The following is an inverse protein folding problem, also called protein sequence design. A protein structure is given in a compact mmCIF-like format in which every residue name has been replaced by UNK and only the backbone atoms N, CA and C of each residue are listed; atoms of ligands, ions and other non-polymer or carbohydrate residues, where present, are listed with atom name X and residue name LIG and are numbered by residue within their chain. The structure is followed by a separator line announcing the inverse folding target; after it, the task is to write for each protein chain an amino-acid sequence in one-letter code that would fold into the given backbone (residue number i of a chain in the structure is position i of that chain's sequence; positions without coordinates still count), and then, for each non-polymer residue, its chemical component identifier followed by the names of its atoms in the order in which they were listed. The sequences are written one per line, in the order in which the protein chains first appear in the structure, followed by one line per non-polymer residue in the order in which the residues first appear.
data_IF_906243863577
#
_entry.id   IF_906243863577
#
_cell.length_a   1.000
_cell.length_b   1.000
_cell.length_c   1.000
_cell.angle_alpha   90.00
_cell.angle_beta   90.00
_cell.angle_gamma   90.00
#
_symmetry.space_group_name_H-M   'P 1'
#
loop_
_entity.id
_entity.type
_entity.pdbx_description
1 polymer ?
#
# COMPACT_ATOMS: atom_id res chain seq x y z
N UNK A 1 22.54 -20.57 -85.99
CA UNK A 1 22.67 -20.77 -84.92
C UNK A 1 22.99 -19.33 -84.35
N UNK A 2 21.86 -18.85 -83.57
CA UNK A 2 22.65 -16.88 -83.33
C UNK A 2 24.04 -17.20 -81.87
N UNK A 3 24.92 -16.50 -81.72
CA UNK A 3 25.85 -16.55 -80.98
C UNK A 3 25.28 -16.60 -79.56
N UNK A 4 26.03 -17.14 -78.64
CA UNK A 4 25.72 -17.31 -77.67
C UNK A 4 25.91 -15.95 -76.39
N UNK A 5 24.75 -15.02 -76.15
CA UNK A 5 25.22 -13.84 -75.68
C UNK A 5 26.12 -13.44 -74.24
N UNK A 6 26.89 -13.99 -74.16
CA UNK A 6 28.07 -13.96 -73.38
C UNK A 6 27.68 -13.02 -72.05
N UNK A 7 26.99 -12.74 -70.87
CA UNK A 7 27.44 -11.93 -69.83
C UNK A 7 28.23 -10.29 -69.89
N UNK A 8 28.44 -9.23 -70.63
CA UNK A 8 28.83 -8.27 -70.97
C UNK A 8 29.84 -7.58 -69.58
N UNK A 9 31.13 -8.08 -69.60
CA UNK A 9 32.17 -7.43 -68.81
C UNK A 9 31.27 -6.39 -67.95
N UNK A 10 30.54 -5.23 -68.01
CA UNK A 10 29.78 -4.14 -67.34
C UNK A 10 28.94 -5.17 -66.31
N UNK A 11 28.03 -5.97 -67.08
CA UNK A 11 27.43 -7.00 -66.06
C UNK A 11 27.76 -7.83 -65.34
N UNK A 12 29.38 -8.00 -65.31
CA UNK A 12 30.17 -9.00 -64.33
C UNK A 12 30.19 -8.09 -63.46
N UNK A 13 30.96 -6.72 -63.44
CA UNK A 13 31.54 -6.09 -62.80
C UNK A 13 30.34 -4.87 -61.29
N UNK A 14 28.65 -5.00 -62.43
CA UNK A 14 27.69 -4.92 -61.31
C UNK A 14 27.34 -6.08 -60.80
N UNK A 15 27.14 -7.56 -61.07
CA UNK A 15 26.95 -8.46 -60.26
C UNK A 15 27.95 -8.50 -58.81
N UNK A 16 29.20 -8.08 -59.16
CA UNK A 16 30.27 -8.53 -58.06
C UNK A 16 30.31 -6.82 -57.17
N UNK A 17 29.85 -5.94 -57.42
CA UNK A 17 29.69 -4.97 -56.67
C UNK A 17 28.39 -5.05 -55.75
N UNK A 18 27.47 -5.36 -56.43
CA UNK A 18 26.21 -5.70 -55.90
C UNK A 18 26.25 -6.96 -54.63
N UNK A 19 27.28 -7.93 -55.01
CA UNK A 19 27.25 -9.13 -54.10
C UNK A 19 28.42 -8.49 -52.81
N UNK A 20 29.37 -7.85 -52.93
CA UNK A 20 29.93 -6.91 -51.62
C UNK A 20 29.31 -5.93 -51.36
N UNK A 21 28.28 -5.13 -51.74
CA UNK A 21 27.15 -4.28 -50.88
C UNK A 21 26.32 -5.08 -50.17
N UNK A 22 25.61 -6.27 -50.80
CA UNK A 22 25.12 -7.09 -49.81
C UNK A 22 25.42 -7.89 -48.83
N UNK A 23 27.10 -7.70 -48.94
CA UNK A 23 28.11 -8.65 -47.88
C UNK A 23 28.60 -7.32 -46.73
N UNK A 24 28.65 -6.70 -47.08
CA UNK A 24 28.86 -5.01 -46.09
C UNK A 24 27.36 -4.77 -45.43
N UNK A 25 26.65 -4.73 -45.81
CA UNK A 25 24.79 -4.89 -45.29
C UNK A 25 24.86 -5.74 -44.10
N UNK A 26 24.71 -6.65 -44.98
CA UNK A 26 24.72 -7.96 -43.98
C UNK A 26 25.71 -7.84 -42.89
N UNK A 27 26.82 -7.96 -43.00
CA UNK A 27 27.86 -8.18 -41.52
C UNK A 27 27.42 -6.99 -40.88
N UNK A 28 27.37 -5.86 -41.94
CA UNK A 28 26.78 -4.61 -40.59
C UNK A 28 25.59 -4.75 -39.89
N UNK A 29 25.06 -5.39 -40.46
CA UNK A 29 23.45 -6.05 -39.39
C UNK A 29 23.67 -6.88 -38.55
N UNK A 30 24.83 -8.22 -38.95
CA UNK A 30 24.99 -8.79 -37.60
C UNK A 30 25.86 -8.23 -36.37
N UNK A 31 26.61 -6.70 -37.03
CA UNK A 31 27.70 -6.08 -36.21
C UNK A 31 26.85 -5.74 -35.09
N UNK A 32 25.11 -5.09 -35.51
CA UNK A 32 24.06 -4.07 -34.47
C UNK A 32 23.59 -4.87 -33.78
N UNK A 33 23.61 -6.31 -33.94
CA UNK A 33 22.80 -7.24 -33.00
C UNK A 33 23.02 -6.94 -31.64
N UNK A 34 22.42 -6.41 -30.52
CA UNK A 34 22.93 -6.61 -29.09
C UNK A 34 23.66 -7.89 -28.52
N UNK A 35 24.88 -8.10 -28.06
CA UNK A 35 25.48 -9.15 -27.28
C UNK A 35 24.24 -9.43 -26.06
N UNK A 36 24.05 -10.39 -26.29
CA UNK A 36 23.27 -11.39 -25.45
C UNK A 36 24.25 -10.77 -23.77
N UNK A 37 23.31 -10.25 -22.76
CA UNK A 37 23.68 -9.87 -20.95
C UNK A 37 24.59 -10.66 -20.68
N UNK A 38 25.62 -10.46 -20.39
CA UNK A 38 26.67 -11.18 -19.39
C UNK A 38 25.87 -12.22 -18.51
N UNK A 39 26.55 -13.30 -18.16
CA UNK A 39 25.98 -13.86 -17.12
C UNK A 39 25.73 -13.49 -16.00
N UNK A 40 27.12 -12.38 -15.40
CA UNK A 40 27.17 -12.07 -14.59
C UNK A 40 26.37 -11.04 -14.14
N UNK A 41 25.73 -9.88 -15.66
CA UNK A 41 24.96 -9.06 -14.87
C UNK A 41 23.43 -9.47 -15.04
N UNK A 42 22.95 -11.00 -15.54
CA UNK A 42 22.06 -11.14 -15.17
C UNK A 42 22.12 -11.71 -13.22
N UNK A 43 23.32 -12.30 -12.88
CA UNK A 43 23.13 -12.48 -11.62
C UNK A 43 23.18 -11.32 -10.64
N UNK A 44 23.29 -9.92 -10.96
CA UNK A 44 23.07 -8.63 -10.04
C UNK A 44 21.95 -8.22 -10.07
N UNK A 45 21.30 -8.58 -11.30
CA UNK A 45 19.69 -8.74 -11.13
C UNK A 45 18.82 -9.58 -10.77
N UNK A 46 19.09 -10.51 -10.42
CA UNK A 46 18.15 -11.18 -8.87
C UNK A 46 18.22 -10.69 -7.84
N UNK A 47 17.04 -10.76 -6.97
CA UNK A 47 17.14 -10.54 -5.33
C UNK A 47 18.00 -10.54 -4.83
N UNK A 48 18.49 -10.20 -3.78
CA UNK A 48 19.65 -10.42 -2.63
C UNK A 48 19.10 -11.93 -2.13
N UNK A 49 19.79 -12.65 -2.15
CA UNK A 49 19.37 -13.87 -1.51
C UNK A 49 19.22 -14.04 -0.08
N UNK A 50 19.70 -12.83 0.68
CA UNK A 50 19.45 -12.14 2.16
C UNK A 50 18.12 -11.87 2.85
N UNK A 51 17.30 -11.60 1.47
CA UNK A 51 16.04 -11.07 1.74
C UNK A 51 14.98 -12.60 2.47
N UNK A 52 15.66 -13.27 3.03
CA UNK A 52 14.45 -14.48 3.94
C UNK A 52 13.12 -13.91 4.84
N UNK A 53 11.98 -14.35 4.09
CA UNK A 53 11.34 -13.51 4.50
C UNK A 53 10.59 -14.21 5.77
N UNK A 54 11.28 -14.08 6.83
CA UNK A 54 11.29 -13.81 8.51
C UNK A 54 12.20 -13.13 9.06
N UNK A 55 12.47 -11.57 8.46
CA UNK A 55 12.82 -10.61 9.41
C UNK A 55 11.95 -10.37 10.35
N UNK A 56 12.17 -10.86 11.12
CA UNK A 56 11.70 -10.59 12.90
C UNK A 56 11.75 -9.26 13.05
N UNK A 57 12.49 -8.35 12.42
CA UNK A 57 12.50 -6.89 12.31
C UNK A 57 11.34 -6.59 11.62
N UNK A 58 9.97 -6.87 11.17
CA UNK A 58 8.69 -6.50 10.65
C UNK A 58 7.75 -6.44 11.13
N UNK A 59 7.87 -7.25 12.64
CA UNK A 59 7.12 -7.95 13.41
C UNK A 59 7.12 -7.48 14.74
N UNK A 60 7.79 -6.31 14.84
CA UNK A 60 8.04 -5.39 16.23
C UNK A 60 8.33 -4.06 15.78
N UNK A 61 8.16 -3.29 17.32
CA UNK A 61 8.33 -1.48 16.95
C UNK A 61 10.19 -1.34 16.35
N UNK A 62 9.86 -0.34 15.28
CA UNK A 62 11.13 0.18 14.52
C UNK A 62 11.27 1.22 14.73
N UNK A 63 12.18 2.09 14.71
CA UNK A 63 12.66 3.97 14.26
C UNK A 63 11.86 4.58 13.22
N UNK A 64 11.60 5.50 13.67
CA UNK A 64 10.69 6.03 12.38
C UNK A 64 11.71 6.47 11.21
N UNK A 65 11.09 6.66 9.86
CA UNK A 65 11.92 6.47 8.43
C UNK A 65 12.03 7.75 8.47
N UNK A 66 10.55 8.58 8.30
CA UNK A 66 10.44 9.81 7.65
C UNK A 66 10.78 11.08 9.04
N UNK A 67 11.43 11.87 8.40
CA UNK A 67 12.15 12.98 9.41
C UNK A 67 10.33 13.47 9.53
N UNK A 68 10.99 14.72 10.86
CA UNK A 68 10.06 15.98 11.44
C UNK A 68 9.13 15.86 10.37
N UNK A 69 7.89 15.76 10.64
CA UNK A 69 6.82 16.67 9.97
C UNK A 69 6.53 18.21 10.21
N UNK A 70 7.20 19.32 9.95
CA UNK A 70 6.66 21.08 10.94
C UNK A 70 5.21 21.53 10.27
N UNK A 71 5.36 21.60 9.38
CA UNK A 71 3.99 21.78 9.12
C UNK A 71 2.54 21.50 9.94
N UNK A 72 1.97 22.65 10.77
CA UNK A 72 1.09 21.68 11.80
C UNK A 72 -0.35 21.62 11.19
N UNK A 73 -0.65 22.13 10.12
CA UNK A 73 -1.89 21.66 9.17
C UNK A 73 -1.87 20.34 8.15
N UNK A 74 -0.80 20.50 7.76
CA UNK A 74 -0.28 19.26 7.00
C UNK A 74 -0.81 18.28 7.30
N UNK A 75 -0.03 17.99 9.16
CA UNK A 75 0.04 16.96 10.15
C UNK A 75 -1.03 16.79 10.25
N UNK A 76 -2.11 17.32 10.09
CA UNK A 76 -3.35 17.32 11.14
C UNK A 76 -4.23 16.83 10.40
N UNK A 77 -4.08 17.33 8.80
CA UNK A 77 -4.93 16.74 7.43
C UNK A 77 -4.78 15.25 7.36
N UNK A 78 -3.21 14.92 7.40
CA UNK A 78 -2.46 13.51 7.71
C UNK A 78 -3.33 12.96 8.48
N UNK A 79 -3.31 13.53 9.87
CA UNK A 79 -3.17 12.51 11.20
C UNK A 79 -4.86 11.92 10.64
N UNK A 80 -6.02 12.98 10.53
CA UNK A 80 -7.47 12.56 9.71
C UNK A 80 -7.49 11.36 9.09
N UNK A 81 -7.34 11.62 7.57
CA UNK A 81 -6.88 10.65 6.61
C UNK A 81 -6.31 9.69 7.40
N UNK A 82 -5.64 9.28 7.63
CA UNK A 82 -4.78 7.90 8.52
C UNK A 82 -5.54 7.51 9.29
N UNK A 83 -6.13 8.02 10.40
CA UNK A 83 -6.97 7.47 11.50
C UNK A 83 -8.62 6.67 10.33
N UNK A 84 -8.95 7.23 9.31
CA UNK A 84 -10.26 7.22 8.69
C UNK A 84 -9.34 5.66 7.94
N UNK A 85 -8.29 6.05 7.62
CA UNK A 85 -7.95 4.50 6.75
C UNK A 85 -7.79 2.92 7.67
N UNK A 86 -6.88 3.73 8.96
CA UNK A 86 -6.71 2.81 9.50
C UNK A 86 -7.62 1.86 10.41
N UNK A 87 -8.75 2.81 11.23
CA UNK A 87 -10.10 1.97 11.53
C UNK A 87 -10.41 1.32 10.58
N UNK A 88 -10.86 1.64 8.98
CA UNK A 88 -11.28 1.23 8.79
C UNK A 88 -10.78 -0.52 8.10
N UNK A 89 -9.45 -0.49 8.18
CA UNK A 89 -8.55 -2.04 8.32
C UNK A 89 -9.00 -2.68 8.88
N UNK A 90 -8.90 -2.15 10.45
CA UNK A 90 -9.23 -2.74 11.79
C UNK A 90 -10.91 -3.25 11.58
N UNK A 91 -11.92 -2.60 10.92
CA UNK A 91 -13.37 -2.83 10.64
C UNK A 91 -13.56 -4.11 9.55
N UNK A 92 -12.58 -3.85 8.45
CA UNK A 92 -12.72 -5.28 7.68
C UNK A 92 -12.11 -6.11 8.13
N UNK A 93 -11.12 -6.07 9.35
CA UNK A 93 -10.48 -7.49 9.11
C UNK A 93 -11.07 -8.50 9.72
N UNK A 94 -11.09 -9.68 9.69
CA UNK A 94 -12.24 -10.88 9.88
C UNK A 94 -12.31 -11.10 11.11
N UNK A 95 -13.58 -11.84 11.72
CA UNK A 95 -13.80 -12.05 12.95
C UNK A 95 -13.12 -13.09 13.48
N UNK A 96 -12.94 -14.26 12.70
CA UNK A 96 -12.02 -15.75 13.13
C UNK A 96 -10.66 -15.89 11.71
N UNK A 97 -9.78 -14.98 11.99
CA UNK A 97 -8.41 -14.84 11.30
C UNK A 97 -7.89 -15.53 11.29
N UNK A 98 -7.52 -15.99 10.24
CA UNK A 98 -5.83 -17.07 9.95
C UNK A 98 -4.67 -16.41 10.50
N UNK A 99 -3.60 -17.66 11.00
CA UNK A 99 -3.01 -17.22 11.17
C UNK A 99 -1.82 -16.02 10.59
N UNK A 100 -2.01 -16.66 9.30
CA UNK A 100 -1.55 -15.55 8.18
C UNK A 100 -1.97 -14.10 7.67
N UNK A 101 -3.38 -14.23 8.09
CA UNK A 101 -4.26 -12.79 8.32
C UNK A 101 -4.14 -11.88 9.46
N UNK A 102 -3.74 -12.62 10.46
CA UNK A 102 -3.13 -12.06 11.94
C UNK A 102 -1.97 -11.87 11.50
N UNK A 103 -0.91 -12.40 11.05
CA UNK A 103 0.82 -11.90 11.05
C UNK A 103 0.48 -10.96 10.08
N UNK A 104 -0.18 -10.80 9.17
CA UNK A 104 -0.20 -9.60 8.17
C UNK A 104 -0.38 -8.32 8.95
N UNK A 105 -1.55 -7.95 9.50
CA UNK A 105 -2.24 -7.19 10.05
C UNK A 105 -1.19 -6.60 11.01
N UNK A 106 -0.30 -7.53 11.95
CA UNK A 106 0.34 -7.45 12.84
C UNK A 106 1.69 -6.83 12.35
N UNK A 107 1.99 -7.12 11.23
CA UNK A 107 3.07 -6.55 10.35
C UNK A 107 2.66 -5.32 9.73
N UNK A 108 1.64 -5.13 9.23
CA UNK A 108 1.07 -3.95 8.81
C UNK A 108 1.37 -2.76 9.97
N UNK A 109 0.56 -3.04 11.45
CA UNK A 109 0.87 -1.88 12.08
C UNK A 109 2.07 -1.73 12.22
N UNK A 110 3.49 -2.39 12.83
CA UNK A 110 5.09 -1.89 12.89
C UNK A 110 5.35 -1.46 11.65
N UNK A 111 5.00 -1.43 10.60
CA UNK A 111 5.51 -1.20 9.10
C UNK A 111 4.61 0.74 9.21
N UNK A 112 3.42 0.23 9.26
CA UNK A 112 2.89 1.80 9.45
C UNK A 112 3.09 2.33 10.27
N UNK A 113 3.67 1.91 11.38
CA UNK A 113 4.40 2.94 12.85
C UNK A 113 5.70 3.42 11.68
N UNK A 114 6.61 2.86 11.34
CA UNK A 114 7.63 2.76 10.98
C UNK A 114 7.94 4.14 9.65
N UNK A 115 6.90 3.61 8.35
CA UNK A 115 6.74 4.43 7.29
C UNK A 115 5.74 6.00 7.16
N UNK A 116 4.94 5.99 8.41
CA UNK A 116 4.61 7.21 8.93
C UNK A 116 4.98 8.25 8.70
N UNK A 117 4.90 9.35 7.92
CA UNK A 117 5.24 10.63 7.35
C UNK A 117 5.28 12.03 8.22
N UNK A 118 5.46 11.47 9.50
CA UNK A 118 5.76 12.86 10.48
C UNK A 118 6.70 11.59 11.44
N UNK A 119 7.79 12.27 11.76
CA UNK A 119 8.87 11.00 12.56
C UNK A 119 8.63 10.69 14.01
N UNK A 120 8.39 12.65 14.35
CA UNK A 120 7.82 12.44 15.70
C UNK A 120 6.71 11.67 15.92
N UNK A 121 5.57 11.72 15.46
CA UNK A 121 4.82 10.80 15.33
C UNK A 121 4.72 9.26 15.89
N UNK A 122 5.05 8.87 14.52
CA UNK A 122 5.94 7.91 14.05
C UNK A 122 6.94 7.12 15.65
N UNK A 123 7.65 7.71 16.12
CA UNK A 123 8.42 7.55 17.05
C UNK A 123 7.55 7.47 18.34
N UNK A 124 7.13 8.27 18.52
CA UNK A 124 5.66 8.26 19.41
C UNK A 124 4.72 7.01 19.62
N UNK A 125 4.38 6.56 18.39
CA UNK A 125 3.69 5.48 18.58
C UNK A 125 4.32 4.19 18.58
N UNK A 126 5.76 4.39 18.11
CA UNK A 126 6.46 3.23 18.47
C UNK A 126 6.57 3.11 19.63
N UNK A 127 6.83 3.96 20.73
CA UNK A 127 6.38 3.83 22.57
C UNK A 127 5.32 3.07 22.91
N UNK A 128 4.03 4.06 22.34
CA UNK A 128 2.86 3.16 22.30
C UNK A 128 3.24 1.56 22.36
N UNK A 129 3.52 1.15 21.22
CA UNK A 129 3.14 -0.28 20.30
C UNK A 129 4.31 -1.43 21.19
N UNK A 130 5.52 -0.84 22.18
CA UNK A 130 5.80 -1.46 22.68
C UNK A 130 5.35 -2.19 24.02
N UNK A 131 4.44 -1.11 24.71
CA UNK A 131 3.54 -0.83 25.75
C UNK A 131 2.25 -2.05 25.92
N UNK A 132 1.54 -1.63 24.67
CA UNK A 132 0.36 -1.72 23.87
C UNK A 132 0.41 -2.57 22.89
N UNK A 133 1.33 -3.59 22.36
CA UNK A 133 1.53 -4.51 21.44
C UNK A 133 0.14 -4.90 20.63
N UNK A 134 0.17 -4.99 19.21
CA UNK A 134 -1.53 -5.04 18.58
C UNK A 134 -2.10 -6.20 18.64
N UNK A 135 -3.40 -5.52 18.80
CA UNK A 135 -4.31 -7.11 19.42
C UNK A 135 -5.18 -7.83 17.71
N UNK A 136 -4.31 -8.60 17.31
CA UNK A 136 -4.85 -8.64 16.03
C UNK A 136 -5.36 -10.59 16.27
N UNK A 137 -6.50 -10.74 16.88
CA UNK A 137 -7.14 -11.89 17.11
C UNK A 137 -8.18 -12.29 16.40
N UNK A 138 -9.16 -10.80 15.98
CA UNK A 138 -10.17 -10.79 16.00
C UNK A 138 -10.84 -9.38 15.12
N UNK A 139 -11.39 -8.90 14.46
CA UNK A 139 -11.99 -7.62 14.12
C UNK A 139 -12.22 -6.92 15.14
N UNK A 140 -13.09 -7.21 16.17
CA UNK A 140 -13.46 -6.40 17.58
C UNK A 140 -12.06 -6.08 18.39
N UNK A 141 -11.28 -7.33 18.41
CA UNK A 141 -10.04 -7.12 19.50
C UNK A 141 -9.14 -6.25 18.72
N UNK A 142 -8.96 -5.58 17.02
CA UNK A 142 -8.08 -5.06 16.21
C UNK A 142 -9.01 -3.66 16.76
N UNK A 143 -10.43 -3.35 16.37
CA UNK A 143 -11.12 -2.18 16.09
C UNK A 143 -10.96 -1.55 17.63
N UNK A 144 -11.06 -2.31 18.99
CA UNK A 144 -10.77 -1.86 20.00
C UNK A 144 -9.83 -1.66 20.73
N UNK A 145 -8.45 -1.84 20.23
CA UNK A 145 -7.11 -1.95 20.61
C UNK A 145 -6.91 -1.09 19.89
N UNK A 146 -7.00 0.00 18.04
CA UNK A 146 -6.57 1.10 18.05
C UNK A 146 -7.36 1.83 18.17
N UNK A 147 -8.84 1.80 18.47
CA UNK A 147 -9.67 2.89 19.47
C UNK A 147 -8.75 3.73 20.70
N UNK A 148 -8.31 2.38 21.42
CA UNK A 148 -7.38 2.89 22.86
C UNK A 148 -6.03 3.51 22.64
N UNK A 149 -5.61 2.92 20.76
CA UNK A 149 -4.13 3.42 20.72
C UNK A 149 -4.20 4.86 20.62
N UNK A 150 -5.85 5.21 19.76
CA UNK A 150 -6.18 6.35 18.98
C UNK A 150 -6.63 7.21 20.53
N UNK A 151 -7.05 7.29 21.71
CA UNK A 151 -7.59 8.04 22.53
C UNK A 151 -5.84 8.42 23.39
N UNK A 152 -5.10 7.45 23.09
CA UNK A 152 -3.72 7.25 23.79
C UNK A 152 -3.05 8.89 23.33
N UNK A 153 -3.15 9.34 21.99
CA UNK A 153 -2.84 10.17 21.17
C UNK A 153 -3.72 11.69 21.45
N UNK A 154 -5.12 11.14 21.44
CA UNK A 154 -5.97 11.78 21.45
C UNK A 154 -5.52 12.73 23.29
N UNK A 155 -5.47 11.98 24.47
CA UNK A 155 -4.85 12.58 25.41
C UNK A 155 -3.73 13.32 25.44
N UNK A 156 -2.62 12.66 25.05
CA UNK A 156 -1.46 13.62 24.79
C UNK A 156 -1.63 14.88 23.84
N UNK A 157 -3.08 14.55 22.95
CA UNK A 157 -3.27 15.98 22.33
C UNK A 157 -4.03 17.15 22.86
N UNK A 158 -4.35 16.45 24.23
CA UNK A 158 -5.78 17.35 25.41
C UNK A 158 -7.04 17.22 24.36
N UNK A 159 -7.21 16.14 23.58
CA UNK A 159 -8.40 15.99 22.83
C UNK A 159 -9.47 14.86 23.69
N UNK A 160 -10.68 15.30 23.27
CA UNK A 160 -11.58 14.55 23.69
C UNK A 160 -11.37 13.24 23.80
N UNK A 161 -11.88 11.93 24.65
CA UNK A 161 -11.77 10.98 24.71
C UNK A 161 -13.04 9.85 24.22
N UNK A 162 -12.68 9.49 23.00
CA UNK A 162 -13.95 8.34 22.69
C UNK A 162 -14.63 7.06 23.37
N UNK A 163 -15.24 6.71 23.35
CA UNK A 163 -16.24 5.81 23.69
C UNK A 163 -15.97 4.76 22.92
N UNK A 164 -15.00 3.99 23.11
CA UNK A 164 -14.59 2.30 22.34
C UNK A 164 -15.68 1.31 21.86
N UNK A 165 -16.85 1.59 23.21
CA UNK A 165 -17.70 0.87 22.76
C UNK A 165 -18.97 0.94 22.28
N UNK A 166 -18.44 2.50 21.33
CA UNK A 166 -19.28 2.52 20.09
C UNK A 166 -18.27 2.80 18.56
N UNK A 167 -16.95 1.65 19.06
CA UNK A 167 -16.55 1.67 17.55
C UNK A 167 -17.11 1.46 16.28
N UNK A 168 -18.03 0.11 16.51
CA UNK A 168 -18.04 -0.67 15.25
C UNK A 168 -19.32 -0.06 15.10
N UNK A 169 -20.08 0.79 15.62
CA UNK A 169 -21.15 2.24 14.74
C UNK A 169 -20.57 2.79 14.12
N UNK A 170 -19.22 3.36 14.82
CA UNK A 170 -18.96 4.91 14.26
C UNK A 170 -17.93 4.13 12.51
N UNK A 171 -17.46 3.59 13.03
CA UNK A 171 -16.63 2.84 11.63
C UNK A 171 -17.31 0.90 11.45
N UNK A 172 -18.62 1.40 10.58
CA UNK A 172 -19.51 0.24 10.03
C UNK A 172 -18.11 -0.15 9.05
N UNK A 173 -17.95 -1.86 9.09
CA UNK A 173 -17.30 -2.82 8.53
C UNK A 173 -17.52 -2.36 6.58
N UNK A 174 -18.75 -2.22 6.41
CA UNK A 174 -19.92 -1.80 5.17
C UNK A 174 -19.31 -3.15 4.24
N UNK A 175 -19.49 -4.13 4.98
CA UNK A 175 -19.48 -5.15 4.73
C UNK A 175 -21.16 -5.40 3.75
N UNK A 176 -21.08 -6.24 2.81
CA UNK A 176 -22.07 -6.11 1.85
C UNK A 176 -23.40 -7.07 2.45
N UNK A 177 -24.06 -6.75 2.96
CA UNK A 177 -25.41 -7.83 3.89
C UNK A 177 -25.62 -8.87 3.03
N UNK A 178 -25.52 -9.94 2.73
CA UNK A 178 -26.38 -11.21 2.16
C UNK A 178 -28.05 -10.41 2.93
N UNK A 179 -28.66 -11.11 1.60
CA UNK A 179 -29.94 -10.73 2.42
C UNK A 179 -30.70 -11.82 3.67
N UNK A 180 -29.77 -12.89 3.62
CA UNK A 180 -30.22 -14.09 4.58
C UNK A 180 -29.92 -13.29 6.28
N UNK A 181 -28.67 -12.83 5.48
CA UNK A 181 -28.12 -12.53 7.11
C UNK A 181 -28.34 -11.18 7.57
N UNK A 182 -28.91 -10.42 6.62
CA UNK A 182 -29.96 -9.08 6.88
C UNK A 182 -30.94 -9.23 7.92
N UNK A 183 -31.63 -10.16 7.84
CA UNK A 183 -32.69 -10.68 8.91
C UNK A 183 -32.82 -11.72 10.13
N UNK A 184 -31.87 -11.88 10.31
CA UNK A 184 -31.10 -12.74 11.26
C UNK A 184 -30.42 -11.64 12.09
N UNK A 185 -29.64 -10.42 11.36
CA UNK A 185 -29.14 -9.27 12.23
C UNK A 185 -29.92 -8.24 12.53
N UNK A 186 -31.21 -8.27 11.76
CA UNK A 186 -32.18 -6.96 12.16
C UNK A 186 -33.24 -7.58 13.44
N UNK A 187 -33.17 -8.87 13.45
CA UNK A 187 -33.79 -9.86 14.76
C UNK A 187 -33.06 -9.97 15.90
N UNK A 188 -31.40 -9.65 15.81
CA UNK A 188 -30.65 -9.58 16.64
C UNK A 188 -30.77 -8.01 17.54
N UNK A 189 -30.70 -6.96 16.33
CA UNK A 189 -30.61 -5.27 16.59
C UNK A 189 -31.42 -5.02 17.60
N UNK A 190 -32.88 -5.71 17.57
CA UNK A 190 -34.44 -5.70 18.18
C UNK A 190 -34.68 -5.99 19.87
N UNK A 191 -33.18 -6.83 19.93
CA UNK A 191 -33.54 -7.41 21.26
C UNK A 191 -32.63 -6.68 22.54
N UNK A 192 -31.50 -5.52 21.50
CA UNK A 192 -30.59 -5.22 23.14
C UNK A 192 -30.21 -3.89 22.29
N UNK A 193 -31.13 -2.79 22.83
CA UNK A 193 -31.08 -1.55 22.37
C UNK A 193 -30.19 -0.44 23.28
N UNK A 194 -28.96 -0.19 22.57
CA UNK A 194 -27.78 0.53 23.24
C UNK A 194 -28.30 2.16 22.12
N UNK A 195 -27.88 2.70 22.62
CA UNK A 195 -28.30 4.37 22.38
C UNK A 195 -27.40 4.18 20.96
N UNK A 196 -28.37 4.10 19.65
CA UNK A 196 -27.49 4.67 18.38
C UNK A 196 -26.45 6.17 18.60
N UNK A 197 -25.19 6.33 18.24
CA UNK A 197 -25.03 7.52 17.99
C UNK A 197 -25.65 8.44 16.84
N UNK A 198 -26.21 9.37 17.12
CA UNK A 198 -26.80 10.15 16.17
C UNK A 198 -26.03 10.74 15.07
N UNK A 199 -26.55 10.98 13.77
CA UNK A 199 -25.75 11.27 12.54
C UNK A 199 -25.24 12.61 12.83
N UNK A 200 -25.56 13.63 13.46
CA UNK A 200 -25.31 14.80 13.51
C UNK A 200 -23.74 14.66 14.47
N UNK A 201 -23.55 14.01 15.71
CA UNK A 201 -22.57 13.61 16.58
C UNK A 201 -21.83 13.01 15.73
N UNK A 202 -21.84 11.90 14.78
CA UNK A 202 -20.83 11.50 13.70
C UNK A 202 -20.66 12.34 12.67
N UNK A 203 -21.04 13.03 12.11
CA UNK A 203 -20.78 14.54 11.21
C UNK A 203 -19.85 15.57 11.71
N UNK A 204 -20.05 15.38 13.30
CA UNK A 204 -18.71 16.07 13.70
C UNK A 204 -17.64 15.62 14.62
N UNK A 205 -17.23 14.64 14.88
CA UNK A 205 -16.63 13.56 14.91
C UNK A 205 -15.65 13.50 13.46
N UNK A 206 -16.55 13.55 12.35
CA UNK A 206 -15.75 12.81 11.19
C UNK A 206 -15.41 14.30 10.46
N UNK A 207 -15.51 15.84 11.31
CA UNK A 207 -15.22 17.06 10.49
C UNK A 207 -14.62 17.09 9.32
N UNK A 208 -15.78 17.08 8.46
CA UNK A 208 -15.41 16.77 7.25
C UNK A 208 -15.12 16.31 6.63
N UNK A 209 -15.31 15.20 5.85
CA UNK A 209 -14.94 13.99 4.97
C UNK A 209 -14.48 14.82 3.24
N UNK A 210 -13.87 15.68 3.18
CA UNK A 210 -13.67 16.59 2.71
C UNK A 210 -13.21 15.74 1.11
N UNK A 211 -13.91 15.98 0.25
CA UNK A 211 -13.76 15.65 -1.32
C UNK A 211 -12.26 15.82 -1.21
N UNK A 212 -11.37 15.48 -1.80
CA UNK A 212 -10.10 15.77 -2.65
C UNK A 212 -10.24 16.54 -3.55
N UNK A 213 -10.02 17.57 -3.03
CA UNK A 213 -10.04 18.79 -4.13
C UNK A 213 -8.82 18.77 -4.74
N UNK A 214 -8.95 18.39 -5.98
CA UNK A 214 -7.70 17.52 -7.13
C UNK A 214 -7.22 19.69 -7.78
N UNK A 215 -8.22 20.48 -7.47
CA UNK A 215 -8.16 21.58 -8.33
C UNK A 215 -6.41 22.33 -7.17
N UNK A 216 -6.22 21.61 -6.29
CA UNK A 216 -4.94 22.08 -5.25
C UNK A 216 -3.72 21.76 -5.51
N UNK A 217 -3.85 20.32 -6.92
CA UNK A 217 -2.79 19.67 -7.47
C UNK A 217 -2.33 20.12 -8.34
N UNK A 218 -3.35 21.06 -9.11
CA UNK A 218 -2.71 22.02 -10.60
C UNK A 218 -2.36 22.95 -10.17
N UNK A 219 -1.67 23.45 -10.02
CA UNK A 219 -1.53 24.93 -9.72
C UNK A 219 -0.06 25.10 -10.95
N UNK A 220 -0.64 26.07 -11.68
CA UNK A 220 0.67 26.46 -12.55
C UNK A 220 1.61 27.28 -11.62
#
# INVERSE_FOLDING_TARGET
MPPSRGSSRRQVIYIIAAAVLLGITFISFFQRMPKAPDLKDLREALPDPGFSGADATITGPGGAIAPKLGNETAKAELGRATWKYFHTVMARFPDKPTREESTALKSFIYLFQRLYPCGECADHFGELLKKYPPQVSSRSAAAVWACDMHNKVNKRLGKEIFDCATIGDFYDCGCAEDEDTARAASDAKNAMAKPEMSSERREKLTQNGRDFDTDLLVAD
#
